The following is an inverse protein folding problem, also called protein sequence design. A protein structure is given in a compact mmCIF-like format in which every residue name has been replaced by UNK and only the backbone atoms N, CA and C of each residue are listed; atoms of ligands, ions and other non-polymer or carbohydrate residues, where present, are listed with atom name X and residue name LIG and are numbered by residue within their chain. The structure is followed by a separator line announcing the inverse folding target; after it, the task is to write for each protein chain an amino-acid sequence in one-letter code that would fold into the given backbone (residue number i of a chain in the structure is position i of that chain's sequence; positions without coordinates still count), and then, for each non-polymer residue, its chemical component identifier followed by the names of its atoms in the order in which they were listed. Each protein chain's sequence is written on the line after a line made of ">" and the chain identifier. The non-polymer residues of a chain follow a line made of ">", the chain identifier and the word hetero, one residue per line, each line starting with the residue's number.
data_IF_952906125462
#
_entry.id   IF_952906125462
#
_cell.length_a   1.000
_cell.length_b   1.000
_cell.length_c   1.000
_cell.angle_alpha   90.00
_cell.angle_beta   90.00
_cell.angle_gamma   90.00
#
_symmetry.space_group_name_H-M   'P 1'
#
loop_
_entity.id
_entity.type
_entity.pdbx_description
1 polymer ?
#
# COMPACT_ATOMS: atom_id res chain seq x y z
N UNK A 1 16.61 -0.59 52.94
CA UNK A 1 17.41 -1.46 52.72
C UNK A 1 17.14 -1.27 50.93
N UNK A 2 17.66 -0.88 50.06
CA UNK A 2 18.16 -0.76 48.19
C UNK A 2 17.30 -2.13 48.08
N UNK A 3 16.74 -2.08 47.35
CA UNK A 3 16.49 -3.65 46.61
C UNK A 3 17.44 -4.08 45.61
N UNK A 4 17.18 -5.30 45.48
CA UNK A 4 17.96 -6.49 44.67
C UNK A 4 18.05 -5.88 43.50
N UNK A 5 19.06 -5.84 42.43
CA UNK A 5 19.47 -6.04 41.38
C UNK A 5 18.84 -6.50 40.24
N UNK A 6 17.87 -8.06 40.30
CA UNK A 6 16.77 -8.79 39.88
C UNK A 6 15.89 -7.79 40.40
N UNK A 7 14.86 -6.85 41.07
CA UNK A 7 13.51 -6.20 40.96
C UNK A 7 13.56 -4.98 40.37
N UNK A 8 15.16 -4.44 40.31
CA UNK A 8 15.07 -3.11 39.39
C UNK A 8 15.04 -3.60 37.80
N UNK A 9 15.60 -4.65 37.57
CA UNK A 9 15.47 -5.47 35.94
C UNK A 9 13.55 -5.73 35.20
N UNK A 10 13.59 -6.20 36.61
CA UNK A 10 11.86 -6.69 36.25
C UNK A 10 11.12 -5.46 36.48
N UNK A 11 11.36 -4.22 37.38
CA UNK A 11 10.55 -2.86 37.03
C UNK A 11 10.73 -1.95 35.87
N UNK A 12 11.97 -2.18 35.44
CA UNK A 12 12.32 -1.57 34.05
C UNK A 12 11.63 -2.14 32.98
N UNK A 13 11.76 -3.34 33.18
CA UNK A 13 10.87 -4.56 31.58
C UNK A 13 9.34 -3.53 32.08
N UNK A 14 8.73 -3.69 33.38
CA UNK A 14 7.15 -3.08 33.62
C UNK A 14 6.55 -1.69 33.18
N UNK A 15 7.63 -0.94 33.43
CA UNK A 15 7.90 0.05 33.16
C UNK A 15 8.02 0.60 31.43
N UNK A 16 8.79 -0.37 31.02
CA UNK A 16 8.66 -0.11 29.72
C UNK A 16 7.86 -0.84 28.47
N UNK A 17 7.27 -1.99 29.58
CA UNK A 17 6.10 -2.76 28.79
C UNK A 17 4.85 -1.06 28.61
N UNK A 18 4.70 -0.53 30.18
CA UNK A 18 3.78 0.52 29.76
C UNK A 18 3.49 1.53 29.06
N UNK A 19 5.48 1.99 29.01
CA UNK A 19 5.52 3.05 27.96
C UNK A 19 5.20 2.63 26.47
N UNK A 20 5.67 1.25 26.42
CA UNK A 20 5.34 0.94 24.72
C UNK A 20 3.92 0.92 24.67
N UNK A 21 3.22 0.63 25.29
CA UNK A 21 1.23 0.38 25.62
C UNK A 21 0.93 2.08 25.35
N UNK A 22 1.57 3.15 26.04
CA UNK A 22 1.37 4.22 26.12
C UNK A 22 1.37 4.83 24.62
N UNK A 23 2.48 4.38 24.12
CA UNK A 23 2.78 4.93 22.76
C UNK A 23 1.91 4.46 21.93
N UNK A 24 1.65 3.32 22.06
CA UNK A 24 0.87 2.97 20.38
C UNK A 24 -0.67 3.15 20.50
N UNK A 25 -1.15 3.37 22.07
CA UNK A 25 -2.13 4.15 22.23
C UNK A 25 -2.26 5.65 21.41
N UNK A 26 -1.05 6.68 21.53
CA UNK A 26 -0.92 7.98 21.27
C UNK A 26 -0.48 7.56 19.50
N UNK A 27 -0.15 6.64 19.20
CA UNK A 27 0.29 6.67 17.68
C UNK A 27 -1.03 6.39 17.13
N UNK A 28 -1.65 5.21 17.49
CA UNK A 28 -2.96 4.73 16.75
C UNK A 28 -4.35 6.09 17.16
N UNK A 29 -3.72 7.41 17.86
CA UNK A 29 -4.83 8.21 18.07
C UNK A 29 -4.56 8.70 16.93
N UNK A 30 -2.97 9.66 16.94
CA UNK A 30 -2.71 10.20 15.69
C UNK A 30 -3.09 9.76 14.29
N UNK A 31 -3.31 8.34 13.99
CA UNK A 31 -3.91 7.86 13.06
C UNK A 31 -5.44 7.93 12.84
N UNK A 32 -5.90 8.00 13.77
CA UNK A 32 -7.08 8.24 13.34
C UNK A 32 -7.88 9.60 13.13
N UNK A 33 -6.84 10.66 13.91
CA UNK A 33 -7.00 12.23 13.56
C UNK A 33 -6.70 12.38 12.31
N UNK A 34 -5.73 11.72 11.70
CA UNK A 34 -5.25 11.77 10.59
C UNK A 34 -6.38 11.50 9.29
N UNK A 35 -6.91 10.31 9.70
CA UNK A 35 -8.25 9.83 8.94
C UNK A 35 -9.25 10.53 8.77
N UNK A 36 -9.73 11.14 9.90
CA UNK A 36 -11.10 11.85 9.95
C UNK A 36 -10.42 13.30 9.18
N UNK A 37 -9.10 13.95 9.40
CA UNK A 37 -9.46 15.30 8.55
C UNK A 37 -8.98 14.60 7.25
N UNK A 38 -8.73 13.58 6.89
CA UNK A 38 -8.40 13.20 5.36
C UNK A 38 -10.02 13.25 5.03
N UNK A 39 -10.74 12.61 5.62
CA UNK A 39 -12.41 11.86 4.96
C UNK A 39 -12.63 13.30 5.18
N UNK A 40 -12.53 14.77 5.83
CA UNK A 40 -13.23 15.85 5.56
C UNK A 40 -12.78 16.47 4.53
N UNK A 41 -11.58 16.46 4.18
CA UNK A 41 -10.82 16.77 2.77
C UNK A 41 -11.33 16.20 1.20
N UNK A 42 -11.95 15.22 2.13
CA UNK A 42 -12.46 14.13 0.68
C UNK A 42 -14.03 14.80 0.44
N UNK A 43 -14.51 14.94 1.24
CA UNK A 43 -16.17 15.22 0.98
C UNK A 43 -15.78 16.84 0.08
N UNK A 44 -14.97 17.58 0.91
CA UNK A 44 -14.42 19.23 -0.26
C UNK A 44 -14.42 18.70 -1.62
N UNK A 45 -13.94 17.73 -1.91
CA UNK A 45 -12.91 17.51 -3.49
C UNK A 45 -14.03 17.30 -4.04
N UNK A 46 -15.59 16.29 -3.63
CA UNK A 46 -16.02 15.53 -4.74
C UNK A 46 -15.50 14.03 -5.45
N UNK A 47 -14.73 13.50 -4.53
CA UNK A 47 -13.96 11.65 -4.77
C UNK A 47 -14.92 10.67 -5.29
N UNK A 48 -14.78 10.34 -6.01
CA UNK A 48 -15.71 9.04 -6.02
C UNK A 48 -14.86 8.00 -4.87
N UNK A 49 -15.63 6.97 -4.96
CA UNK A 49 -15.45 5.92 -3.95
C UNK A 49 -14.47 5.42 -3.79
N UNK A 50 -14.08 5.13 -5.50
CA UNK A 50 -12.84 4.77 -5.95
C UNK A 50 -11.72 5.06 -5.27
N UNK A 51 -11.60 6.80 -5.86
CA UNK A 51 -10.84 7.36 -5.61
C UNK A 51 -10.17 7.80 -4.45
N UNK A 52 -11.13 7.54 -3.28
CA UNK A 52 -10.90 7.55 -1.95
C UNK A 52 -10.40 6.48 -1.31
N UNK A 53 -10.75 4.91 -2.02
CA UNK A 53 -10.24 4.08 -1.37
C UNK A 53 -8.39 3.85 -2.25
N UNK A 54 -8.07 4.20 -3.38
CA UNK A 54 -7.28 4.35 -3.72
C UNK A 54 -5.61 5.53 -2.99
N UNK A 55 -6.50 6.48 -2.43
CA UNK A 55 -5.74 7.42 -1.74
C UNK A 55 -5.26 7.17 -0.65
N UNK A 56 -6.63 6.75 -0.02
CA UNK A 56 -6.37 6.13 1.83
C UNK A 56 -5.46 4.77 1.57
N UNK A 57 -4.97 3.82 0.58
CA UNK A 57 -4.45 2.66 -0.06
C UNK A 57 -2.77 3.62 -0.18
N UNK A 58 -2.95 4.28 -0.36
CA UNK A 58 -1.76 5.00 -0.72
C UNK A 58 -1.44 6.56 -0.23
N UNK A 59 -1.70 6.38 0.73
CA UNK A 59 -1.62 7.81 1.99
C UNK A 59 0.23 7.47 2.34
N UNK A 60 0.79 8.77 2.70
CA UNK A 60 2.07 8.99 3.38
C UNK A 60 2.21 7.86 4.56
N UNK A 61 1.13 7.25 5.25
CA UNK A 61 1.96 6.44 6.38
C UNK A 61 3.16 5.56 6.65
N UNK A 62 3.07 5.41 7.89
CA UNK A 62 4.51 4.36 7.35
C UNK A 62 3.94 2.48 7.30
N UNK A 63 2.73 2.22 7.13
CA UNK A 63 2.42 0.97 7.06
C UNK A 63 1.49 0.48 5.66
N UNK A 64 1.68 -0.45 5.63
CA UNK A 64 1.51 -0.56 3.82
C UNK A 64 -0.12 -0.74 3.61
N UNK A 65 -0.82 -0.93 2.78
CA UNK A 65 -2.39 -1.20 2.42
C UNK A 65 -2.97 -2.59 2.79
N UNK A 66 -3.99 -2.41 4.11
CA UNK A 66 -4.52 -3.82 4.23
C UNK A 66 -4.93 -4.27 2.91
N UNK A 67 -4.93 -6.00 2.99
CA UNK A 67 -5.11 -6.95 1.97
C UNK A 67 -6.76 -6.65 2.16
N UNK A 68 -7.51 -6.39 2.74
CA UNK A 68 -9.06 -5.73 2.60
C UNK A 68 -9.21 -4.93 1.69
N UNK A 69 -8.59 -3.51 1.63
CA UNK A 69 -8.88 -2.79 1.38
C UNK A 69 -8.27 -2.64 0.04
N UNK A 70 -7.38 -3.31 -0.26
CA UNK A 70 -7.06 -3.92 -1.86
C UNK A 70 -7.64 -4.88 -2.35
N UNK A 71 -8.07 -5.89 -1.99
CA UNK A 71 -9.52 -6.42 -2.47
C UNK A 71 -10.32 -6.00 -3.09
N UNK A 72 -11.17 -4.68 -1.62
CA UNK A 72 -11.88 -3.98 -2.32
C UNK A 72 -11.56 -2.98 -3.74
N UNK A 73 -10.78 -2.70 -4.18
CA UNK A 73 -10.02 -1.58 -4.90
C UNK A 73 -10.21 -2.89 -6.07
N UNK A 74 -9.64 -4.04 -6.09
CA UNK A 74 -9.49 -4.97 -6.87
C UNK A 74 -10.60 -5.22 -7.86
N UNK A 75 -11.91 -5.31 -6.81
CA UNK A 75 -13.02 -5.69 -7.49
C UNK A 75 -13.90 -4.46 -7.86
N UNK A 76 -13.37 -2.95 -7.23
CA UNK A 76 -13.98 -1.78 -8.46
C UNK A 76 -13.46 -2.05 -9.69
N UNK A 77 -12.10 -2.40 -9.97
CA UNK A 77 -11.44 -2.39 -11.31
C UNK A 77 -12.21 -2.94 -12.06
N UNK A 78 -12.94 -4.11 -12.08
CA UNK A 78 -14.48 -4.56 -12.98
C UNK A 78 -15.45 -3.28 -13.73
N UNK A 79 -15.79 -2.10 -12.60
CA UNK A 79 -16.79 -1.26 -12.90
C UNK A 79 -15.90 0.02 -14.12
N UNK A 80 -16.22 0.17 -15.21
CA UNK A 80 -15.48 1.04 -16.27
C UNK A 80 -14.92 2.74 -16.09
N UNK A 81 -15.92 3.62 -14.48
CA UNK A 81 -15.69 4.46 -14.56
C UNK A 81 -14.65 4.68 -13.44
N UNK A 82 -14.78 3.43 -12.19
CA UNK A 82 -14.08 3.34 -10.87
C UNK A 82 -12.61 2.70 -11.65
N UNK A 83 -12.45 1.96 -12.71
CA UNK A 83 -11.38 1.82 -13.10
C UNK A 83 -10.73 2.75 -13.97
N UNK A 84 -11.02 4.09 -14.65
CA UNK A 84 -10.60 4.90 -15.07
C UNK A 84 -9.86 5.68 -13.74
N UNK A 85 -10.83 6.38 -12.72
CA UNK A 85 -10.38 6.51 -11.10
C UNK A 85 -9.38 6.05 -10.84
N UNK A 86 -9.49 4.96 -10.47
CA UNK A 86 -8.09 3.86 -9.80
C UNK A 86 -7.44 4.21 -11.00
N UNK A 87 -6.93 3.62 -11.88
CA UNK A 87 -6.15 3.58 -12.48
C UNK A 87 -5.26 5.08 -12.81
N UNK A 88 -6.11 6.40 -13.09
CA UNK A 88 -5.86 7.79 -13.08
C UNK A 88 -4.93 8.08 -10.81
N UNK A 89 -5.19 7.91 -10.56
CA UNK A 89 -4.68 7.88 -9.10
C UNK A 89 -3.97 7.43 -8.75
N UNK A 90 -4.01 5.48 -9.55
CA UNK A 90 -2.51 5.13 -9.32
C UNK A 90 -1.10 5.78 -10.12
N UNK A 91 -1.33 6.04 -11.28
CA UNK A 91 -0.54 7.07 -12.30
C UNK A 91 -0.01 8.15 -11.51
N UNK A 92 -0.58 8.86 -11.18
CA UNK A 92 -0.62 10.07 -10.18
C UNK A 92 0.12 10.04 -9.24
N UNK A 93 0.27 8.40 -8.26
CA UNK A 93 1.01 8.55 -7.33
C UNK A 93 2.23 7.68 -7.89
N UNK A 94 1.81 7.22 -8.82
CA UNK A 94 4.03 6.61 -9.25
C UNK A 94 4.53 7.73 -9.70
N UNK A 95 4.40 8.69 -10.33
CA UNK A 95 4.61 10.00 -10.41
C UNK A 95 5.36 10.69 -9.34
N UNK A 96 4.82 10.52 -7.69
CA UNK A 96 5.48 11.31 -6.99
C UNK A 96 7.35 11.05 -7.23
N UNK A 97 7.62 11.81 -6.35
CA UNK A 97 8.99 12.26 -6.15
C UNK A 97 9.63 12.47 -4.75
N UNK A 98 10.57 12.42 -4.45
CA UNK A 98 11.39 12.68 -3.32
C UNK A 98 11.24 12.66 -1.84
N UNK A 99 10.66 13.06 -0.81
CA UNK A 99 9.77 12.75 0.19
C UNK A 99 8.58 11.96 0.01
N UNK A 100 8.08 11.81 -1.08
CA UNK A 100 6.71 11.39 -1.22
C UNK A 100 7.23 9.95 -1.59
N UNK A 101 7.94 8.95 -1.76
CA UNK A 101 8.50 8.24 -1.72
C UNK A 101 7.80 6.83 -1.33
N UNK A 102 6.70 6.85 -0.16
CA UNK A 102 5.72 5.96 0.24
C UNK A 102 4.59 6.06 -0.63
N UNK A 103 4.42 7.30 -1.15
CA UNK A 103 2.88 7.19 -2.61
C UNK A 103 3.38 6.46 -3.52
N UNK A 104 4.95 6.59 -4.07
CA UNK A 104 5.35 5.68 -4.79
C UNK A 104 5.49 4.05 -4.51
N UNK A 105 5.87 3.95 -3.36
CA UNK A 105 5.91 2.49 -3.13
C UNK A 105 4.81 1.91 -2.26
N UNK A 106 3.39 2.42 -2.13
CA UNK A 106 2.58 2.02 -1.48
C UNK A 106 1.11 1.77 -3.09
N UNK A 107 1.81 2.84 -4.17
CA UNK A 107 0.87 2.49 -5.50
C UNK A 107 1.63 1.45 -6.38
N UNK A 108 2.57 1.19 -6.12
CA UNK A 108 3.54 0.00 -6.75
C UNK A 108 2.56 -1.36 -5.96
N UNK A 109 2.39 -1.37 -4.70
CA UNK A 109 1.72 -2.14 -3.92
C UNK A 109 0.37 -2.48 -4.51
N UNK A 110 -0.11 -1.75 -4.48
CA UNK A 110 -1.43 -1.44 -4.75
C UNK A 110 -1.55 -2.25 -6.04
N UNK A 111 -0.76 -1.81 -7.15
CA UNK A 111 -0.94 -2.51 -8.60
C UNK A 111 -0.24 -3.38 -9.02
N UNK A 112 0.44 -3.69 -8.10
CA UNK A 112 1.58 -4.85 -8.23
C UNK A 112 -0.59 -6.99 -7.84
N UNK A 113 -0.78 -5.80 -6.73
CA UNK A 113 -1.96 -6.86 -5.82
C UNK A 113 -3.39 -6.82 -6.80
N UNK A 114 -3.52 -5.52 -8.00
CA UNK A 114 -4.78 -5.53 -8.63
C UNK A 114 -4.25 -6.22 -10.17
N UNK A 115 -2.94 -5.76 -10.56
CA UNK A 115 -2.69 -7.05 -11.93
C UNK A 115 -2.70 -7.89 -11.75
N UNK A 116 -2.61 -8.81 -10.75
CA UNK A 116 -2.83 -10.17 -10.22
C UNK A 116 -4.57 -10.28 -9.78
N UNK A 117 -4.75 -9.77 -9.36
CA UNK A 117 -6.43 -10.11 -8.91
C UNK A 117 -7.81 -9.11 -9.44
N UNK A 118 -7.55 -8.38 -9.94
CA UNK A 118 -8.84 -7.73 -10.58
C UNK A 118 -8.76 -7.70 -11.90
N UNK A 119 -9.65 -6.53 -12.78
CA UNK A 119 -9.64 -6.84 -14.23
C UNK A 119 -8.10 -6.93 -15.08
N UNK A 120 -8.24 -7.80 -16.23
CA UNK A 120 -7.41 -8.23 -17.25
C UNK A 120 -6.68 -6.55 -17.55
N UNK A 121 -8.09 -5.87 -17.62
CA UNK A 121 -7.82 -4.65 -18.35
C UNK A 121 -6.34 -3.94 -17.68
N UNK A 122 -6.42 -3.69 -16.30
CA UNK A 122 -5.10 -3.33 -15.23
C UNK A 122 -3.65 -3.97 -16.06
N UNK A 123 -3.78 -5.23 -16.09
CA UNK A 123 -2.19 -6.01 -16.61
C UNK A 123 -2.36 -5.07 -18.20
N UNK A 124 -2.94 -4.98 -18.85
CA UNK A 124 -3.62 -4.59 -20.30
C UNK A 124 -2.69 -2.89 -20.38
N UNK A 125 -3.64 -2.23 -19.38
CA UNK A 125 -2.62 -0.76 -19.24
C UNK A 125 -1.65 -0.64 -18.49
N UNK A 126 -1.16 -1.62 -18.24
CA UNK A 126 0.61 -1.67 -17.32
C UNK A 126 1.46 -2.21 -18.44
N UNK A 127 0.97 -2.92 -19.58
CA UNK A 127 1.72 -3.46 -20.55
C UNK A 127 2.13 -1.90 -21.42
N UNK A 128 0.90 -1.41 -21.73
CA UNK A 128 1.26 -0.14 -22.93
C UNK A 128 1.83 0.77 -22.22
N UNK A 129 1.82 0.97 -20.98
CA UNK A 129 2.42 2.50 -20.43
C UNK A 129 3.65 1.36 -19.60
N UNK A 130 4.67 0.28 -19.81
CA UNK A 130 5.50 -0.50 -19.18
C UNK A 130 6.97 0.50 -18.78
N UNK A 131 6.92 1.23 -19.83
CA UNK A 131 8.21 2.64 -19.25
C UNK A 131 7.93 3.52 -18.24
N UNK A 132 6.64 3.74 -17.74
CA UNK A 132 6.36 4.63 -16.88
C UNK A 132 6.19 4.15 -15.45
N UNK A 133 6.46 2.62 -15.43
CA UNK A 133 6.94 1.40 -14.31
C UNK A 133 8.42 1.21 -14.22
N UNK A 134 8.84 1.12 -15.50
CA UNK A 134 10.73 0.69 -15.89
C UNK A 134 11.32 1.91 -14.95
N UNK A 135 11.07 3.25 -15.33
CA UNK A 135 11.72 4.71 -14.61
C UNK A 135 11.85 4.42 -13.40
N UNK A 136 10.60 3.91 -12.12
CA UNK A 136 11.31 3.38 -10.90
C UNK A 136 11.72 2.55 -10.40
N UNK A 137 12.91 1.77 -11.56
CA UNK A 137 13.77 0.61 -11.06
C UNK A 137 15.18 1.78 -10.88
N UNK A 138 14.97 2.59 -11.02
CA UNK A 138 16.12 3.66 -11.00
C UNK A 138 15.87 4.95 -9.68
N UNK A 139 14.55 4.71 -9.39
CA UNK A 139 14.43 5.81 -8.19
C UNK A 139 14.70 5.72 -7.04
N UNK A 140 15.43 6.79 -6.36
CA UNK A 140 16.25 7.19 -5.68
C UNK A 140 15.77 8.53 -4.64
N UNK A 141 16.33 7.64 -3.27
CA UNK A 141 15.56 8.70 -2.23
C UNK A 141 16.57 8.00 -0.94
N UNK A 142 17.04 9.35 -0.31
CA UNK A 142 18.02 8.99 1.70
C UNK A 142 17.40 10.30 2.01
N UNK A 143 16.65 9.04 3.10
CA UNK A 143 16.30 9.83 4.01
C UNK A 143 16.60 9.29 5.14
N UNK A 144 17.58 9.90 6.43
CA UNK A 144 18.39 9.71 7.15
C UNK A 144 19.55 9.03 7.09
N UNK A 145 20.30 9.07 5.91
CA UNK A 145 21.27 8.32 6.09
C UNK A 145 20.41 7.17 5.11
N UNK A 146 19.28 6.24 5.31
CA UNK A 146 18.88 5.27 4.58
C UNK A 146 18.34 5.42 2.99
N UNK A 147 18.48 4.39 2.64
CA UNK A 147 17.91 4.06 1.09
C UNK A 147 16.32 3.89 1.31
N UNK A 148 16.00 4.65 1.12
CA UNK A 148 14.37 4.30 1.10
C UNK A 148 14.06 4.29 -0.17
N UNK A 149 14.32 4.31 -1.38
CA UNK A 149 13.97 4.23 -2.68
C UNK A 149 14.56 2.78 -2.97
N UNK A 150 15.73 1.74 -2.02
CA UNK A 150 15.93 0.61 -2.84
C UNK A 150 14.49 -0.40 -2.74
N UNK A 151 13.80 -0.19 -1.87
CA UNK A 151 12.41 -0.97 -1.89
C UNK A 151 11.60 -0.01 -3.15
N UNK A 152 11.74 0.66 -3.65
CA UNK A 152 10.85 0.98 -4.65
C UNK A 152 11.09 0.61 -6.07
N UNK A 153 12.53 0.14 -6.16
CA UNK A 153 13.07 -0.20 -7.13
C UNK A 153 13.21 -1.65 -7.11
N UNK A 154 13.39 -2.23 -6.23
CA UNK A 154 13.10 -3.54 -6.21
C UNK A 154 11.33 -4.15 -6.46
N UNK A 155 10.43 -3.58 -5.82
CA UNK A 155 9.38 -3.82 -6.14
C UNK A 155 8.71 -3.33 -7.87
N UNK A 156 9.39 -2.36 -8.39
CA UNK A 156 8.95 -1.88 -10.02
C UNK A 156 9.95 -3.18 -10.90
N UNK A 157 10.99 -3.24 -10.63
CA UNK A 157 12.03 -4.45 -11.12
C UNK A 157 11.05 -6.00 -11.39
N UNK A 158 10.61 -6.14 -9.80
CA UNK A 158 9.63 -7.53 -9.89
C UNK A 158 8.39 -7.65 -10.81
N UNK A 159 7.75 -5.58 -10.83
CA UNK A 159 6.71 -5.76 -11.71
C UNK A 159 6.65 -5.63 -13.22
N UNK A 160 7.75 -4.68 -13.16
CA UNK A 160 8.18 -4.92 -15.13
C UNK A 160 8.66 -6.43 -15.44
N UNK A 161 8.94 -7.43 -14.64
CA UNK A 161 9.59 -8.39 -15.35
C UNK A 161 8.32 -9.97 -15.22
N UNK A 162 7.36 -9.22 -13.82
CA UNK A 162 6.18 -10.18 -14.21
C UNK A 162 5.18 -9.25 -15.70
N UNK A 163 5.45 -8.30 -16.13
CA UNK A 163 4.68 -7.69 -17.18
C UNK A 163 5.30 -8.02 -18.22
N UNK A 164 6.55 -8.64 -18.44
CA UNK A 164 7.14 -8.68 -19.77
C UNK A 164 6.64 -10.03 -19.93
N UNK A 165 6.63 -11.22 -18.88
CA UNK A 165 6.39 -12.33 -18.59
C UNK A 165 4.54 -13.12 -18.71
N UNK A 166 4.34 -12.88 -19.97
CA UNK A 166 2.62 -13.38 -20.05
C UNK A 166 2.39 -14.80 -19.47
N UNK A 167 3.32 -15.33 -19.90
CA UNK A 167 2.60 -16.93 -19.38
C UNK A 167 2.88 -16.80 -17.40
N UNK A 168 3.74 -16.58 -17.04
CA UNK A 168 4.23 -16.59 -15.49
C UNK A 168 3.25 -15.01 -14.85
N UNK A 169 2.80 -13.83 -15.45
CA UNK A 169 1.54 -13.06 -15.24
C UNK A 169 0.28 -14.08 -15.04
N UNK A 170 -0.21 -14.87 -15.98
CA UNK A 170 -1.17 -15.54 -16.02
C UNK A 170 -1.18 -16.77 -15.22
N UNK A 171 0.04 -17.51 -14.62
CA UNK A 171 -0.31 -18.47 -13.60
C UNK A 171 -0.17 -17.58 -12.19
N UNK A 172 0.53 -16.64 -12.14
CA UNK A 172 0.44 -15.80 -10.76
C UNK A 172 -1.06 -14.87 -10.52
N UNK A 173 -1.85 -14.90 -11.65
CA UNK A 173 -3.44 -14.48 -11.50
C UNK A 173 -3.91 -15.68 -11.17
N UNK A 174 -4.14 -16.74 -11.83
CA UNK A 174 -4.47 -18.28 -11.83
C UNK A 174 -4.60 -18.65 -10.08
N UNK A 175 -3.04 -18.20 -9.43
CA UNK A 175 -3.11 -18.79 -8.34
C UNK A 175 -3.55 -17.74 -7.08
N UNK A 176 -3.57 -16.05 -7.65
CA UNK A 176 -4.27 -15.14 -6.40
C UNK A 176 -5.48 -15.11 -6.45
N UNK A 177 -6.02 -15.04 -7.74
CA UNK A 177 -7.76 -15.41 -7.90
C UNK A 177 -8.35 -16.95 -7.20
N UNK A 178 -7.49 -17.56 -6.99
CA UNK A 178 -7.71 -19.18 -6.13
C UNK A 178 -7.66 -18.64 -4.86
N UNK A 179 -6.22 -17.69 -4.31
CA UNK A 179 -6.49 -17.62 -2.73
C UNK A 179 -7.20 -16.75 -2.26
N UNK A 180 -7.75 -15.67 -3.14
CA UNK A 180 -8.79 -14.47 -3.02
C UNK A 180 -10.28 -15.38 -2.78
N UNK A 181 -10.25 -16.15 -3.44
CA UNK A 181 -11.69 -16.86 -2.94
C UNK A 181 -11.54 -17.78 -1.84
N UNK A 182 -10.85 -18.10 -1.23
CA UNK A 182 -11.17 -18.93 -0.18
C UNK A 182 -10.86 -18.09 1.13
N UNK A 183 -10.55 -16.68 1.00
CA UNK A 183 -10.42 -15.51 2.01
C UNK A 183 -11.36 -14.82 1.63
N UNK A 184 -13.05 -15.25 1.05
CA UNK A 184 -13.91 -14.66 0.95
C UNK A 184 -14.94 -15.99 1.43
N UNK A 185 -15.15 -15.94 2.84
CA UNK A 185 -16.49 -16.65 3.02
C UNK A 185 -17.72 -16.20 2.79
N UNK A 186 -18.22 -16.86 2.01
CA UNK A 186 -19.98 -16.91 1.60
C UNK A 186 -20.58 -15.01 2.12
N UNK A 187 -20.51 -13.84 1.62
CA UNK A 187 -21.63 -13.20 1.81
C UNK A 187 -22.64 -13.62 0.38
N UNK A 188 -23.33 -14.42 0.68
CA UNK A 188 -25.24 -15.06 -0.19
C UNK A 188 -26.18 -14.59 0.95
#
# INVERSE_FOLDING_TARGET
>A
QAPSSANRDVWVQHISSILNVQVQKSEKMQVNVANIRRNIKNFTRNYSDAQIKVREATCNDPWGPSSTLMTEIADLTYNVMAFTDIMQMIWKRLNDHGRNWRHVYKALTVLDYIIKTGSERVAQQCKENIFAIQTLTDFQHLEMGKDEGYNVREKAKNLVMLLKDSEKLKAERAKALKAKERIAPNNS
#
